data_IF_921889819089
#
_entry.id   IF_921889819089
#
_cell.length_a   1.000
_cell.length_b   1.000
_cell.length_c   1.000
_cell.angle_alpha   90.00
_cell.angle_beta   90.00
_cell.angle_gamma   90.00
#
_symmetry.space_group_name_H-M   'P 1'
#
loop_
_entity.id
_entity.type
_entity.pdbx_description
1 polymer ?
#
# COMPACT_ATOMS: atom_id res chain seq x y z
N UNK A 1 24.68 8.60 -19.30
CA UNK A 1 24.56 9.68 -18.21
C UNK A 1 23.38 9.17 -17.76
N UNK A 2 23.74 8.31 -17.11
CA UNK A 2 22.87 7.19 -15.81
C UNK A 2 23.44 6.60 -14.59
N UNK A 3 25.16 7.18 -14.71
CA UNK A 3 25.90 6.81 -13.87
C UNK A 3 26.12 8.21 -12.65
N UNK A 4 25.33 8.89 -12.65
CA UNK A 4 25.65 9.90 -12.12
C UNK A 4 24.81 10.37 -10.39
N UNK A 5 23.67 10.10 -11.07
CA UNK A 5 22.40 10.08 -10.01
C UNK A 5 22.80 9.60 -8.37
N UNK A 6 23.33 7.87 -8.77
CA UNK A 6 23.24 6.83 -7.89
C UNK A 6 24.67 7.45 -6.96
N UNK A 7 25.55 8.36 -7.71
CA UNK A 7 27.03 8.46 -6.83
C UNK A 7 26.94 9.62 -6.43
N UNK A 8 25.71 10.51 -7.08
CA UNK A 8 25.64 12.07 -6.03
C UNK A 8 24.79 11.87 -4.50
N UNK A 9 24.02 10.55 -4.92
CA UNK A 9 23.19 10.40 -3.98
C UNK A 9 24.00 9.99 -2.48
N UNK A 10 24.45 8.63 -2.67
CA UNK A 10 25.93 8.59 -1.78
C UNK A 10 26.34 9.15 -1.31
N UNK A 11 27.50 9.92 -2.10
CA UNK A 11 27.73 11.41 -1.83
C UNK A 11 27.18 12.37 -0.82
N UNK A 12 26.03 12.36 -1.00
CA UNK A 12 25.05 12.94 0.27
C UNK A 12 24.04 12.67 1.09
N UNK A 13 24.36 11.01 1.19
CA UNK A 13 24.25 10.63 2.17
C UNK A 13 25.53 10.20 3.38
N UNK A 14 26.60 10.34 2.78
CA UNK A 14 28.28 9.67 3.38
C UNK A 14 28.10 11.45 4.04
N UNK A 15 27.77 12.59 3.18
CA UNK A 15 28.27 13.73 3.91
C UNK A 15 27.17 14.29 4.80
N UNK A 16 25.82 13.74 5.18
CA UNK A 16 25.03 14.20 6.20
C UNK A 16 25.00 13.90 7.43
N UNK A 17 25.36 14.54 8.95
CA UNK A 17 25.31 14.64 10.09
C UNK A 17 24.24 14.13 10.91
N UNK A 18 22.85 14.75 9.92
CA UNK A 18 21.16 15.04 10.32
C UNK A 18 20.57 13.18 10.14
N UNK A 19 20.86 12.49 11.54
CA UNK A 19 20.10 11.09 11.58
C UNK A 19 18.42 11.48 11.61
N UNK A 20 17.42 12.95 11.40
CA UNK A 20 16.32 12.59 10.78
C UNK A 20 16.30 12.14 9.42
N UNK A 21 17.58 12.34 8.88
CA UNK A 21 17.28 12.73 7.10
C UNK A 21 17.76 11.20 6.74
N UNK A 22 18.93 10.38 7.08
CA UNK A 22 18.82 9.31 7.26
C UNK A 22 18.31 8.28 7.84
N UNK A 23 16.84 8.51 9.03
CA UNK A 23 16.18 7.89 9.25
C UNK A 23 15.28 7.96 8.23
N UNK A 24 14.98 8.87 7.48
CA UNK A 24 13.81 9.17 6.41
C UNK A 24 14.10 8.14 5.14
N UNK A 25 15.43 8.59 4.74
CA UNK A 25 15.96 7.47 3.81
C UNK A 25 16.00 6.22 4.26
N UNK A 26 16.09 5.20 5.05
CA UNK A 26 16.07 4.38 5.46
C UNK A 26 14.65 3.78 5.20
N UNK A 27 13.87 4.74 5.95
CA UNK A 27 11.86 3.77 5.53
C UNK A 27 11.87 4.13 4.13
N UNK A 28 12.42 5.18 3.68
CA UNK A 28 11.59 4.84 2.31
C UNK A 28 12.51 3.73 1.60
N UNK A 29 14.11 3.37 1.70
CA UNK A 29 14.48 2.24 1.06
C UNK A 29 13.41 0.64 1.76
N UNK A 30 13.19 0.36 3.29
CA UNK A 30 12.50 -0.13 3.50
C UNK A 30 11.21 -0.55 2.99
N UNK A 31 10.39 0.57 2.94
CA UNK A 31 9.24 0.97 1.93
C UNK A 31 9.24 0.32 0.68
N UNK A 32 10.51 0.74 -0.29
CA UNK A 32 10.71 -0.09 -1.03
C UNK A 32 10.59 -1.76 -1.52
N UNK A 33 11.81 -1.46 -0.52
CA UNK A 33 11.76 -3.81 -0.63
C UNK A 33 10.75 -4.32 -0.08
N UNK A 34 9.49 -3.84 0.93
CA UNK A 34 8.71 -4.25 1.86
C UNK A 34 7.65 -3.93 1.56
N UNK A 35 7.24 -3.12 0.22
CA UNK A 35 5.65 -3.28 0.18
C UNK A 35 4.77 -4.54 0.23
N UNK A 36 4.18 -4.70 1.45
CA UNK A 36 3.47 -5.43 1.22
C UNK A 36 2.33 -6.31 0.04
N UNK A 37 2.43 -5.45 -0.49
CA UNK A 37 1.46 -5.20 -1.97
C UNK A 37 2.36 -6.15 -2.84
N UNK A 38 3.33 -5.99 -2.71
CA UNK A 38 4.16 -6.44 -3.91
C UNK A 38 4.25 -8.17 -3.65
N UNK A 39 4.68 -8.44 -2.11
CA UNK A 39 4.41 -10.01 -1.62
C UNK A 39 3.08 -10.45 -1.63
N UNK A 40 1.74 -10.50 -1.74
CA UNK A 40 0.83 -10.89 -2.34
C UNK A 40 0.56 -11.40 -3.41
N UNK A 41 0.30 -12.60 -3.25
CA UNK A 41 -0.57 -12.90 -4.70
C UNK A 41 -1.23 -12.50 -5.85
N UNK A 42 -1.21 -12.74 -7.14
CA UNK A 42 -1.84 -11.87 -7.88
C UNK A 42 -3.12 -12.30 -7.56
N UNK A 43 -4.11 -13.67 -7.52
CA UNK A 43 -5.33 -13.70 -7.12
C UNK A 43 -5.63 -12.50 -5.79
N UNK A 44 -5.04 -11.82 -5.16
CA UNK A 44 -5.19 -11.32 -3.53
C UNK A 44 -5.06 -9.61 -4.28
N UNK A 45 -4.08 -9.45 -5.27
CA UNK A 45 -3.83 -8.31 -5.91
C UNK A 45 -5.51 -7.80 -6.71
N UNK A 46 -5.74 -9.00 -7.28
CA UNK A 46 -7.03 -9.04 -8.39
C UNK A 46 -8.10 -8.99 -7.47
N UNK A 47 -8.25 -9.10 -6.12
CA UNK A 47 -9.30 -9.32 -4.99
C UNK A 47 -9.38 -7.80 -4.70
N UNK A 48 -8.00 -7.11 -4.32
CA UNK A 48 -8.25 -5.57 -3.92
C UNK A 48 -8.72 -5.14 -5.09
N UNK A 49 -7.96 -4.93 -6.90
CA UNK A 49 -7.95 -4.16 -7.55
C UNK A 49 -10.62 -3.95 -7.90
N UNK A 50 -10.75 -5.61 -7.79
CA UNK A 50 -12.03 -5.67 -7.58
C UNK A 50 -12.78 -4.75 -6.77
N UNK A 51 -12.66 -4.62 -5.39
CA UNK A 51 -13.05 -4.02 -4.14
C UNK A 51 -13.10 -2.55 -4.74
N UNK A 52 -11.54 -1.64 -5.48
CA UNK A 52 -11.55 -0.75 -5.48
C UNK A 52 -12.09 -0.12 -6.67
N UNK A 53 -12.55 -1.00 -7.65
CA UNK A 53 -13.75 -0.87 -8.75
C UNK A 53 -15.27 -0.68 -8.63
N UNK A 54 -15.66 -1.82 -7.45
CA UNK A 54 -17.01 -2.17 -6.53
C UNK A 54 -17.10 -0.70 -6.50
N UNK A 55 -16.48 0.44 -5.02
CA UNK A 55 -15.98 1.16 -4.61
C UNK A 55 -16.60 2.31 -5.41
N UNK A 56 -15.75 2.33 -6.63
CA UNK A 56 -15.49 3.33 -7.58
C UNK A 56 -17.23 3.94 -8.52
N UNK A 57 -17.97 2.13 -8.60
CA UNK A 57 -18.93 1.99 -8.97
C UNK A 57 -20.09 1.95 -8.25
N UNK A 58 -19.82 1.99 -7.00
CA UNK A 58 -21.04 2.05 -5.35
C UNK A 58 -21.56 1.23 -5.02
N UNK A 59 -20.99 -0.03 -5.76
CA UNK A 59 -21.28 -1.49 -5.28
C UNK A 59 -20.56 -2.02 -3.78
N UNK A 60 -21.22 -1.08 -2.80
CA UNK A 60 -21.15 -1.45 -1.63
C UNK A 60 -22.51 -1.00 -0.29
N UNK A 61 -22.10 -2.04 0.31
CA UNK A 61 -23.68 -1.88 1.26
C UNK A 61 -22.65 -1.45 2.59
N UNK A 62 -23.13 -0.59 3.49
CA UNK A 62 -23.45 0.07 5.07
C UNK A 62 -23.42 -1.70 5.51
N UNK A 63 -22.56 -1.95 7.02
CA UNK A 63 -22.79 -2.97 7.68
C UNK A 63 -24.48 -2.97 8.13
N UNK A 64 -24.97 -1.75 8.50
CA UNK A 64 -26.52 -1.58 8.73
C UNK A 64 -27.28 -2.07 7.74
N UNK A 65 -27.02 -2.37 6.32
CA UNK A 65 -27.89 -3.17 5.34
C UNK A 65 -27.66 -4.44 5.05
N UNK A 66 -26.12 -4.76 5.30
CA UNK A 66 -25.97 -6.38 5.49
C UNK A 66 -26.51 -6.64 6.31
N UNK A 67 -26.45 -6.40 7.84
CA UNK A 67 -27.01 -7.05 8.77
C UNK A 67 -28.53 -7.01 9.06
N UNK A 68 -29.28 -6.27 8.31
CA UNK A 68 -30.53 -5.96 7.85
C UNK A 68 -30.74 -7.47 6.86
N UNK A 69 -30.19 -6.98 5.95
CA UNK A 69 -30.19 -8.54 5.22
C UNK A 69 -30.12 -10.13 5.46
N UNK A 70 -29.38 -10.34 6.22
CA UNK A 70 -28.75 -11.07 7.19
C UNK A 70 -29.67 -11.78 7.72
N UNK A 71 -30.21 -10.88 8.69
CA UNK A 71 -31.37 -11.18 9.59
C UNK A 71 -32.52 -11.52 9.06
N UNK A 72 -32.92 -10.79 7.64
CA UNK A 72 -34.10 -11.11 7.19
C UNK A 72 -34.23 -12.29 5.99
N UNK A 73 -33.07 -13.16 5.79
CA UNK A 73 -32.62 -14.16 5.16
C UNK A 73 -32.66 -15.70 5.79
N UNK A 74 -31.62 -15.52 7.22
CA UNK A 74 -31.49 -16.74 7.90
C UNK A 74 -32.08 -16.76 9.42
N UNK A 75 -32.40 -15.72 9.97
CA UNK A 75 -32.68 -15.74 11.65
C UNK A 75 -34.44 -15.30 11.69
N UNK A 76 -34.81 -15.77 10.58
CA UNK A 76 -36.35 -16.32 11.33
C UNK A 76 -36.95 -16.92 12.14
#
# INVERSE_FOLDING_TARGET
MENNLKYDLIQQIVKTEDDTVLEQIRLLLESINNDWYFSISEEERNSILRGKEDLAKGNKLSHSEVMAEAKSKFLK
#
